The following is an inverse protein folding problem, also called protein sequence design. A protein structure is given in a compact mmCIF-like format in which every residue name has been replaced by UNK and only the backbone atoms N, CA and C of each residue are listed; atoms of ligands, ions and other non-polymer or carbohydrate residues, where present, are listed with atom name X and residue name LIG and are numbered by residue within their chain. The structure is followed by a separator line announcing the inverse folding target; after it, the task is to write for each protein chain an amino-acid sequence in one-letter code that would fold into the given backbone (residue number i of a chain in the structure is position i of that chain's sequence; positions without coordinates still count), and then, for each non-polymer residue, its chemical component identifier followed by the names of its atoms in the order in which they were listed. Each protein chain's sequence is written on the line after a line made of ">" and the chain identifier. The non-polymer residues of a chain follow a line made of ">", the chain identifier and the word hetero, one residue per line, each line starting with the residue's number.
data_IF_010503020168
#
_entry.id   IF_010503020168
#
_cell.length_a   1.000
_cell.length_b   1.000
_cell.length_c   1.000
_cell.angle_alpha   90.00
_cell.angle_beta   90.00
_cell.angle_gamma   90.00
#
_symmetry.space_group_name_H-M   'P 1'
#
loop_
_entity.id
_entity.type
_entity.pdbx_description
1 polymer ?
#
# COMPACT_ATOMS: atom_id res chain seq x y z
N UNK A 1 -37.13 66.83 -20.14
CA UNK A 1 -35.95 66.34 -20.38
C UNK A 1 -34.85 65.64 -18.91
N UNK A 2 -35.10 64.92 -17.97
CA UNK A 2 -34.36 64.61 -16.88
C UNK A 2 -35.07 63.40 -16.40
N UNK A 3 -34.51 62.11 -16.94
CA UNK A 3 -34.48 60.82 -16.09
C UNK A 3 -32.95 60.73 -15.86
N UNK A 4 -33.28 60.56 -14.33
CA UNK A 4 -32.06 60.59 -12.98
C UNK A 4 -31.39 59.10 -13.64
N UNK A 5 -30.40 59.37 -13.45
CA UNK A 5 -29.07 58.22 -14.13
C UNK A 5 -28.63 57.65 -12.82
N UNK A 6 -29.42 57.28 -12.02
CA UNK A 6 -28.56 56.29 -10.64
C UNK A 6 -29.32 55.04 -10.58
N UNK A 7 -28.58 53.93 -11.06
CA UNK A 7 -28.56 52.69 -10.28
C UNK A 7 -27.65 51.52 -11.22
N UNK A 8 -27.27 51.99 -11.95
CA UNK A 8 -25.88 51.21 -13.13
C UNK A 8 -24.68 50.95 -12.55
N UNK A 9 -24.47 50.35 -11.16
CA UNK A 9 -23.46 50.79 -10.32
C UNK A 9 -23.44 49.19 -9.46
N UNK A 10 -24.59 48.48 -8.45
CA UNK A 10 -24.35 47.86 -7.76
C UNK A 10 -24.38 46.07 -7.95
N UNK A 11 -24.94 46.09 -9.82
CA UNK A 11 -25.56 44.60 -9.68
C UNK A 11 -23.81 43.90 -10.61
N UNK A 12 -22.69 44.70 -11.00
CA UNK A 12 -21.25 43.87 -11.35
C UNK A 12 -20.61 43.85 -10.60
N UNK A 13 -20.36 44.20 -9.27
CA UNK A 13 -19.67 44.27 -8.18
C UNK A 13 -20.06 42.69 -7.28
N UNK A 14 -21.67 42.48 -7.32
CA UNK A 14 -21.60 41.11 -6.46
C UNK A 14 -21.29 40.20 -7.37
N UNK A 15 -21.83 40.06 -8.59
CA UNK A 15 -21.31 39.27 -10.07
C UNK A 15 -19.86 38.87 -9.98
N UNK A 16 -18.93 39.56 -9.83
CA UNK A 16 -17.72 39.58 -9.89
C UNK A 16 -16.69 38.70 -8.74
N UNK A 17 -17.32 39.22 -7.07
CA UNK A 17 -17.38 38.44 -6.01
C UNK A 17 -18.07 36.71 -6.18
N UNK A 18 -19.27 36.78 -6.53
CA UNK A 18 -19.51 35.31 -6.60
C UNK A 18 -18.76 35.06 -7.56
N UNK A 19 -17.66 35.18 -9.01
CA UNK A 19 -17.17 34.43 -10.18
C UNK A 19 -15.85 34.09 -9.54
N UNK A 20 -15.25 35.06 -8.38
CA UNK A 20 -13.88 34.83 -7.96
C UNK A 20 -14.19 33.44 -6.52
N UNK A 21 -15.38 33.52 -6.25
CA UNK A 21 -15.74 33.00 -5.21
C UNK A 21 -15.76 31.23 -5.74
N UNK A 22 -16.57 31.21 -6.70
CA UNK A 22 -16.73 29.80 -7.95
C UNK A 22 -15.03 29.25 -8.44
N UNK A 23 -14.47 30.49 -8.56
CA UNK A 23 -12.85 30.12 -8.67
C UNK A 23 -12.17 29.72 -7.87
N UNK A 24 -12.49 29.92 -6.58
CA UNK A 24 -11.83 29.87 -5.16
C UNK A 24 -12.32 28.07 -5.08
N UNK A 25 -13.55 27.77 -5.23
CA UNK A 25 -14.33 26.68 -4.71
C UNK A 25 -13.54 25.71 -5.60
N UNK A 26 -13.69 26.17 -7.20
CA UNK A 26 -13.27 24.66 -7.96
C UNK A 26 -11.70 25.09 -7.96
N UNK A 27 -10.74 25.90 -7.10
CA UNK A 27 -9.39 25.63 -6.84
C UNK A 27 -9.42 24.71 -5.42
N UNK A 28 -10.38 24.63 -4.60
CA UNK A 28 -10.42 24.09 -3.24
C UNK A 28 -10.79 22.60 -3.89
N UNK A 29 -11.95 22.37 -4.53
CA UNK A 29 -12.06 21.37 -5.22
C UNK A 29 -10.92 20.63 -5.87
N UNK A 30 -10.28 21.37 -6.77
CA UNK A 30 -9.12 20.45 -7.60
C UNK A 30 -8.07 20.12 -6.65
N UNK A 31 -7.92 21.45 -5.96
CA UNK A 31 -6.55 20.81 -4.05
C UNK A 31 -7.28 19.17 -3.93
N UNK A 32 -8.45 19.64 -2.96
CA UNK A 32 -9.07 18.60 -2.47
C UNK A 32 -8.94 16.98 -3.40
N UNK A 33 -9.60 16.79 -4.23
CA UNK A 33 -9.09 15.99 -5.62
C UNK A 33 -7.69 15.43 -5.57
N UNK A 34 -6.78 16.38 -6.23
CA UNK A 34 -5.63 15.97 -6.22
C UNK A 34 -4.88 15.04 -4.99
N UNK A 35 -5.44 16.17 -3.97
CA UNK A 35 -4.80 15.01 -2.06
C UNK A 35 -5.30 13.89 -2.43
N UNK A 36 -6.47 13.44 -2.99
CA UNK A 36 -7.29 12.43 -2.96
C UNK A 36 -6.12 11.25 -3.63
N UNK A 37 -6.25 12.43 -4.83
CA UNK A 37 -5.54 11.30 -6.01
C UNK A 37 -3.61 10.83 -5.30
N UNK A 38 -3.76 11.87 -4.78
CA UNK A 38 -2.18 11.51 -3.81
C UNK A 38 -2.09 10.53 -2.76
N UNK A 39 -3.03 10.68 -1.97
CA UNK A 39 -3.17 9.88 -1.06
C UNK A 39 -4.31 8.41 -1.30
N UNK A 40 -4.08 7.85 -2.43
CA UNK A 40 -4.73 7.17 -3.28
C UNK A 40 -3.68 6.07 -3.78
N UNK A 41 -2.83 6.61 -4.56
CA UNK A 41 -1.28 6.71 -5.06
C UNK A 41 0.16 6.00 -3.80
N UNK A 42 -0.18 6.76 -2.60
CA UNK A 42 0.73 5.78 -1.81
C UNK A 42 0.08 4.71 -0.86
N UNK A 43 -1.25 4.64 -1.22
CA UNK A 43 -2.15 3.21 -0.71
C UNK A 43 -2.03 2.27 -1.34
N UNK A 44 -1.81 3.09 -2.68
CA UNK A 44 -1.88 1.54 -3.79
C UNK A 44 -0.47 1.21 -3.37
N UNK A 45 0.44 2.31 -3.45
CA UNK A 45 2.37 1.48 -3.35
C UNK A 45 2.36 0.91 -2.15
N UNK A 46 1.76 1.29 -0.95
CA UNK A 46 1.28 0.48 0.51
C UNK A 46 0.77 -0.90 0.21
N UNK A 47 0.03 -1.21 -0.48
CA UNK A 47 -1.14 -2.67 -0.74
C UNK A 47 0.28 -3.37 -1.60
N UNK A 48 0.56 -2.66 -3.14
CA UNK A 48 1.59 -2.97 -3.48
C UNK A 48 2.87 -4.09 -2.87
N UNK A 49 3.64 -2.94 -1.70
CA UNK A 49 4.62 -3.30 -0.76
C UNK A 49 4.42 -4.37 -0.09
N UNK A 50 3.13 -4.49 0.58
CA UNK A 50 2.60 -5.24 1.04
C UNK A 50 2.18 -6.78 0.74
N UNK A 51 1.91 -6.76 -0.67
CA UNK A 51 1.68 -8.03 -1.71
C UNK A 51 2.89 -8.77 -2.04
N UNK A 52 3.78 -7.86 -1.88
CA UNK A 52 5.27 -8.47 -2.10
C UNK A 52 5.79 -9.14 -0.75
N UNK A 53 6.18 -8.14 0.65
CA UNK A 53 6.18 -8.85 1.37
C UNK A 53 5.26 -10.09 1.85
N UNK A 54 3.64 -10.20 1.73
CA UNK A 54 3.07 -11.61 1.60
C UNK A 54 3.20 -12.46 0.97
N UNK A 55 3.82 -12.19 -0.16
CA UNK A 55 4.30 -12.91 -1.52
C UNK A 55 6.00 -13.96 -0.41
N UNK A 56 6.75 -13.08 -0.32
CA UNK A 56 8.48 -13.26 0.27
C UNK A 56 7.80 -14.24 1.74
N UNK A 57 6.94 -13.93 2.61
CA UNK A 57 6.77 -14.70 3.53
C UNK A 57 6.01 -15.86 3.50
N UNK A 58 5.08 -16.31 2.19
CA UNK A 58 4.94 -17.10 1.73
C UNK A 58 5.95 -18.43 2.02
N UNK A 59 6.50 -17.49 0.41
CA UNK A 59 7.87 -18.41 0.46
C UNK A 59 8.91 -18.51 1.58
N UNK A 60 8.93 -17.81 2.40
CA UNK A 60 10.11 -18.39 3.58
C UNK A 60 8.86 -19.44 4.53
N UNK A 61 8.41 -19.53 4.56
CA UNK A 61 6.84 -20.54 4.92
C UNK A 61 7.38 -21.35 4.46
N UNK A 62 6.94 -21.60 2.95
CA UNK A 62 7.32 -23.33 2.19
C UNK A 62 8.49 -23.01 2.29
N UNK A 63 9.61 -22.72 2.20
CA UNK A 63 10.84 -23.67 2.79
C UNK A 63 10.82 -23.90 3.76
N UNK A 64 10.51 -23.14 4.87
CA UNK A 64 10.11 -23.86 6.60
C UNK A 64 9.75 -25.34 6.40
N UNK A 65 8.69 -25.26 5.74
CA UNK A 65 7.86 -26.40 5.82
C UNK A 65 8.76 -27.48 5.06
N UNK A 66 9.09 -27.29 4.21
CA UNK A 66 9.80 -27.98 3.19
C UNK A 66 10.85 -28.83 4.80
N UNK A 67 11.41 -27.94 4.93
CA UNK A 67 12.11 -28.14 5.96
C UNK A 67 12.50 -28.61 7.06
N UNK A 68 10.93 -28.55 7.55
CA UNK A 68 9.97 -29.53 8.66
C UNK A 68 10.04 -30.62 8.02
N UNK A 69 9.53 -30.95 6.57
CA UNK A 69 9.44 -32.14 5.91
C UNK A 69 10.33 -33.04 6.06
N UNK A 70 11.46 -32.52 6.14
CA UNK A 70 12.62 -33.91 6.34
C UNK A 70 13.48 -34.06 7.68
N UNK A 71 12.37 -33.79 8.25
CA UNK A 71 12.66 -34.27 9.49
C UNK A 71 11.64 -35.73 10.24
N UNK A 72 12.38 -37.24 10.61
CA UNK A 72 11.47 -38.39 10.51
C UNK A 72 10.09 -37.61 11.24
N UNK A 73 9.25 -38.41 11.59
CA UNK A 73 7.88 -38.48 12.12
C UNK A 73 8.19 -38.81 13.47
N UNK A 74 8.74 -39.64 13.98
CA UNK A 74 9.31 -39.41 15.24
C UNK A 74 10.21 -38.78 16.07
N UNK A 75 10.91 -37.79 14.85
CA UNK A 75 11.94 -36.68 15.88
C UNK A 75 10.85 -35.86 16.77
N UNK A 76 12.06 -35.87 17.89
CA UNK A 76 11.71 -34.59 19.21
C UNK A 76 11.96 -33.64 19.01
N UNK A 77 11.45 -32.66 19.55
CA UNK A 77 11.62 -31.35 19.41
C UNK A 77 12.70 -30.87 19.55
N UNK A 78 13.78 -31.89 20.42
CA UNK A 78 15.50 -31.09 20.61
C UNK A 78 16.18 -31.58 19.65
N UNK A 79 15.62 -32.78 18.61
CA UNK A 79 16.35 -33.72 17.36
C UNK A 79 16.78 -32.65 16.13
N UNK A 80 18.08 -32.23 16.25
CA UNK A 80 18.62 -31.55 15.08
C UNK A 80 18.69 -32.05 13.84
N UNK A 81 18.10 -31.36 12.59
CA UNK A 81 18.26 -31.84 11.84
C UNK A 81 19.50 -32.61 10.83
N UNK A 82 19.51 -33.94 10.06
CA UNK A 82 20.62 -34.16 9.82
C UNK A 82 21.57 -33.21 8.70
N UNK A 83 22.51 -33.31 8.68
CA UNK A 83 23.46 -32.68 8.02
C UNK A 83 23.89 -33.45 6.21
N UNK A 84 22.58 -33.27 5.83
CA UNK A 84 22.41 -33.70 3.99
C UNK A 84 22.44 -32.33 3.24
N UNK A 85 22.95 -32.41 1.69
CA UNK A 85 23.29 -31.51 1.50
C UNK A 85 21.84 -31.21 0.99
N UNK A 86 20.85 -32.05 0.70
CA UNK A 86 19.09 -31.27 0.86
C UNK A 86 18.73 -30.24 1.73
N UNK A 87 19.11 -30.74 2.64
CA UNK A 87 18.98 -30.05 3.86
C UNK A 87 19.70 -28.69 4.38
N UNK A 88 20.85 -29.00 4.00
CA UNK A 88 21.62 -27.23 4.15
C UNK A 88 21.21 -26.28 3.18
N UNK A 89 20.99 -26.99 1.56
CA UNK A 89 20.47 -26.43 0.74
C UNK A 89 19.05 -25.37 0.68
N UNK A 90 17.88 -26.62 1.58
CA UNK A 90 16.57 -25.85 2.25
C UNK A 90 16.69 -24.87 3.16
N UNK A 91 17.78 -25.55 4.14
CA UNK A 91 18.07 -24.21 5.50
C UNK A 91 19.01 -22.96 4.54
N UNK A 92 19.66 -23.04 3.75
CA UNK A 92 20.20 -21.72 3.04
C UNK A 92 19.08 -20.84 2.26
N UNK A 93 18.13 -21.81 1.79
CA UNK A 93 16.87 -20.55 0.67
C UNK A 93 16.26 -20.15 2.03
N UNK A 94 15.45 -21.01 2.89
CA UNK A 94 15.22 -19.77 4.30
C UNK A 94 15.72 -18.81 5.06
N UNK A 95 17.18 -19.34 5.05
CA UNK A 95 18.08 -18.13 5.69
C UNK A 95 18.04 -17.00 4.91
N UNK A 96 18.03 -17.47 3.35
CA UNK A 96 18.35 -16.66 2.36
C UNK A 96 16.98 -15.80 2.87
N UNK A 97 15.91 -16.33 2.79
CA UNK A 97 14.44 -15.42 2.18
C UNK A 97 14.48 -14.68 3.67
N UNK A 98 14.65 -15.29 4.76
CA UNK A 98 14.56 -14.32 5.91
C UNK A 98 15.37 -13.33 6.32
N UNK A 99 16.85 -13.66 5.91
CA UNK A 99 17.47 -12.08 5.56
C UNK A 99 17.16 -11.34 4.78
N UNK A 100 16.33 -11.61 3.76
CA UNK A 100 16.29 -10.51 2.43
C UNK A 100 14.67 -9.90 3.49
N UNK A 101 13.96 -10.49 3.97
CA UNK A 101 12.81 -10.12 4.89
C UNK A 101 13.47 -8.93 5.75
N UNK A 102 14.83 -8.77 6.20
CA UNK A 102 15.21 -7.78 7.37
C UNK A 102 14.98 -8.97 8.98
N UNK A 103 14.44 -10.04 8.47
CA UNK A 103 14.16 -10.89 9.79
C UNK A 103 15.53 -11.45 10.22
N UNK A 104 15.99 -12.09 11.87
CA UNK A 104 16.26 -12.74 11.96
C UNK A 104 16.23 -14.55 11.33
N UNK A 105 17.56 -14.72 10.93
CA UNK A 105 17.42 -16.32 10.23
C UNK A 105 17.38 -17.25 11.62
N UNK A 106 17.50 -16.65 12.68
CA UNK A 106 17.10 -17.62 14.26
C UNK A 106 16.02 -18.02 13.82
N UNK A 107 15.68 -19.79 13.83
CA UNK A 107 16.93 -20.78 14.83
C UNK A 107 18.05 -21.14 13.40
N UNK A 108 17.62 -20.91 12.10
CA UNK A 108 19.21 -21.14 11.21
C UNK A 108 20.26 -19.98 11.53
N UNK A 109 21.11 -20.79 12.30
CA UNK A 109 22.40 -20.15 12.46
C UNK A 109 22.94 -19.76 10.81
N UNK A 110 22.52 -18.99 10.38
CA UNK A 110 23.52 -18.90 9.29
C UNK A 110 23.88 -17.45 9.43
N UNK A 111 24.94 -16.87 8.25
CA UNK A 111 25.20 -15.96 8.00
C UNK A 111 24.92 -15.06 6.27
N UNK A 112 24.27 -14.04 6.47
CA UNK A 112 23.88 -13.23 5.42
C UNK A 112 25.09 -13.41 4.35
N UNK A 113 25.32 -13.92 3.12
CA UNK A 113 26.28 -12.78 1.95
C UNK A 113 25.51 -11.89 1.46
N UNK A 114 26.44 -11.33 1.44
CA UNK A 114 25.64 -9.47 1.10
C UNK A 114 26.79 -9.49 -0.55
N UNK A 115 26.02 -8.76 -1.16
CA UNK A 115 26.69 -7.71 -2.37
C UNK A 115 27.43 -6.76 -1.67
N UNK A 116 28.22 -6.43 -2.69
CA UNK A 116 28.61 -4.56 -2.16
C UNK A 116 28.27 -3.64 -2.03
N UNK A 117 26.56 -4.17 -2.14
CA UNK A 117 25.54 -2.81 -2.13
C UNK A 117 24.94 -2.95 -1.05
N UNK A 118 24.96 -4.19 -0.32
CA UNK A 118 24.59 -4.44 1.17
C UNK A 118 22.97 -5.27 0.94
N UNK A 119 22.98 -5.57 -0.33
CA UNK A 119 21.80 -6.35 -0.54
C UNK A 119 22.69 -7.95 -0.52
N UNK A 120 21.30 -8.74 0.45
CA UNK A 120 21.66 -10.33 0.72
C UNK A 120 21.39 -11.13 -0.66
N UNK A 121 22.62 -11.58 -1.18
CA UNK A 121 22.53 -12.76 -2.49
C UNK A 121 22.69 -14.05 -2.10
N UNK A 122 23.06 -14.45 -0.79
CA UNK A 122 22.99 -16.10 -0.30
C UNK A 122 23.36 -15.78 1.20
N UNK A 123 23.05 -16.81 1.66
CA UNK A 123 23.12 -17.53 3.05
C UNK A 123 24.42 -18.67 3.27
N UNK A 124 24.70 -18.67 4.23
CA UNK A 124 26.36 -19.77 4.20
C UNK A 124 25.28 -20.31 5.71
N UNK A 125 24.97 -21.11 6.31
CA UNK A 125 24.40 -22.08 7.30
C UNK A 125 25.37 -22.71 7.92
N UNK A 126 25.42 -22.22 9.16
CA UNK A 126 26.70 -23.20 9.77
C UNK A 126 26.22 -24.01 11.02
N UNK A 127 24.98 -24.01 10.72
CA UNK A 127 24.41 -24.63 11.70
C UNK A 127 22.72 -25.21 11.56
N UNK A 128 22.48 -26.18 11.52
CA UNK A 128 20.88 -26.76 11.41
C UNK A 128 20.29 -26.73 12.44
N UNK A 129 18.81 -26.21 12.38
CA UNK A 129 17.52 -25.53 13.42
C UNK A 129 17.20 -26.72 13.65
N UNK A 130 16.73 -27.46 15.08
CA UNK A 130 16.35 -28.04 15.75
C UNK A 130 14.70 -28.14 14.79
N UNK A 131 14.02 -29.60 15.24
CA UNK A 131 12.31 -29.45 15.04
C UNK A 131 11.72 -28.66 15.46
N UNK A 132 11.82 -28.42 16.89
CA UNK A 132 11.26 -27.30 17.99
C UNK A 132 11.32 -25.73 17.17
N UNK A 133 12.60 -25.92 16.96
CA UNK A 133 12.93 -24.17 16.34
C UNK A 133 12.47 -24.02 15.10
N UNK A 134 12.40 -25.18 14.37
CA UNK A 134 11.79 -24.96 13.00
C UNK A 134 10.18 -24.12 12.88
N UNK A 135 9.67 -24.94 14.24
CA UNK A 135 8.29 -25.05 14.29
C UNK A 135 7.97 -23.61 14.68
N UNK A 136 8.65 -23.50 15.85
CA UNK A 136 8.71 -21.87 16.22
C UNK A 136 8.92 -20.94 15.33
N UNK A 137 9.38 -20.89 14.50
CA UNK A 137 9.77 -19.80 12.86
C UNK A 137 8.62 -20.22 12.20
N UNK A 138 7.98 -21.16 12.20
CA UNK A 138 7.22 -21.62 10.73
C UNK A 138 5.73 -20.25 11.68
N UNK A 139 5.48 -20.89 13.02
CA UNK A 139 4.46 -20.04 14.15
C UNK A 139 4.46 -18.46 13.75
N UNK A 140 5.85 -18.16 13.67
CA UNK A 140 6.10 -16.82 14.04
C UNK A 140 5.83 -15.80 12.70
N UNK A 141 6.27 -16.64 11.09
CA UNK A 141 6.02 -16.36 10.12
C UNK A 141 4.70 -16.39 9.63
N UNK A 142 3.63 -17.38 10.08
CA UNK A 142 2.40 -17.52 10.08
C UNK A 142 1.24 -16.83 10.83
N UNK A 143 2.32 -16.19 11.52
CA UNK A 143 1.87 -14.75 12.84
C UNK A 143 2.17 -13.55 11.74
N UNK A 144 2.95 -13.52 11.64
CA UNK A 144 2.96 -12.05 10.34
C UNK A 144 2.38 -12.23 9.13
N UNK A 145 2.31 -13.85 8.92
CA UNK A 145 1.47 -13.25 7.27
C UNK A 145 -0.93 -13.00 7.43
N UNK A 146 -0.73 -13.78 8.49
CA UNK A 146 -1.89 -13.23 9.20
C UNK A 146 -2.01 -11.91 9.35
N UNK A 147 -1.02 -11.50 10.06
CA UNK A 147 -0.79 -9.67 10.34
C UNK A 147 -0.64 -8.78 8.92
N UNK A 148 -0.03 -9.34 8.29
CA UNK A 148 0.40 -8.54 7.14
C UNK A 148 -1.28 -9.02 6.17
N UNK A 149 -1.84 -10.24 6.49
CA UNK A 149 -3.27 -10.21 5.38
C UNK A 149 -4.34 -9.85 6.14
N UNK A 150 -4.36 -9.39 7.52
CA UNK A 150 -5.04 -8.79 8.17
C UNK A 150 -5.06 -7.44 7.41
N UNK A 151 -3.85 -6.87 7.72
CA UNK A 151 -3.93 -4.89 7.13
C UNK A 151 -4.10 -5.32 6.09
N UNK A 152 -3.55 -6.18 5.27
CA UNK A 152 -4.33 -5.86 3.22
C UNK A 152 -5.37 -5.74 3.34
N UNK A 153 -6.32 -6.34 3.60
CA UNK A 153 -7.94 -6.04 3.65
C UNK A 153 -8.17 -5.05 4.30
N UNK A 154 -8.02 -4.19 5.33
CA UNK A 154 -8.41 -3.00 5.32
C UNK A 154 -8.02 -1.97 4.37
N UNK A 155 -6.77 -2.34 4.16
CA UNK A 155 -6.28 -1.16 2.77
C UNK A 155 -6.80 -1.88 1.56
N UNK A 156 -7.16 -2.61 1.87
CA UNK A 156 -8.46 -3.02 0.10
C UNK A 156 -9.55 -2.19 0.65
N UNK A 157 -10.38 -1.73 1.69
CA UNK A 157 -11.58 -1.38 1.77
C UNK A 157 -10.95 0.26 2.21
N UNK A 158 -10.22 0.42 2.85
CA UNK A 158 -10.03 1.88 2.07
C UNK A 158 -9.66 2.36 1.11
N UNK A 159 -8.96 1.72 0.19
CA UNK A 159 -8.64 2.14 -1.09
C UNK A 159 -10.09 1.75 -1.78
N UNK A 160 -11.06 0.97 -1.78
CA UNK A 160 -12.38 1.13 -2.51
C UNK A 160 -13.24 1.82 -1.82
N UNK A 161 -12.99 2.53 -0.50
CA UNK A 161 -13.46 3.76 -0.23
C UNK A 161 -12.90 5.25 -0.57
N UNK A 162 -11.28 4.95 -0.86
CA UNK A 162 -10.89 6.10 -1.76
C UNK A 162 -11.54 6.28 -2.88
N UNK A 163 -11.33 5.39 -3.58
CA UNK A 163 -12.00 5.32 -5.33
C UNK A 163 -13.36 5.82 -4.85
N UNK A 164 -14.30 5.18 -4.50
CA UNK A 164 -15.50 5.80 -4.28
C UNK A 164 -15.32 7.61 -3.65
N UNK A 165 -14.44 8.08 -2.97
CA UNK A 165 -14.93 9.36 -2.70
C UNK A 165 -14.08 10.05 -3.67
N UNK A 166 -13.12 9.60 -4.48
CA UNK A 166 -12.75 10.52 -5.69
C UNK A 166 -13.24 10.35 -6.99
N UNK A 167 -14.29 9.07 -7.22
CA UNK A 167 -15.41 9.25 -8.13
C UNK A 167 -16.72 10.39 -7.82
N UNK A 168 -16.71 10.23 -6.66
CA UNK A 168 -17.89 11.46 -5.80
C UNK A 168 -17.39 12.88 -6.30
N UNK A 169 -16.51 12.97 -5.66
CA UNK A 169 -15.22 14.27 -5.91
C UNK A 169 -15.30 14.69 -7.57
N UNK A 170 -15.23 14.12 -8.14
CA UNK A 170 -14.92 14.12 -9.91
C UNK A 170 -16.60 14.30 -10.32
N UNK A 171 -17.78 13.51 -9.84
CA UNK A 171 -19.14 14.08 -10.07
C UNK A 171 -19.67 15.43 -9.74
N UNK A 172 -19.08 15.48 -8.29
CA UNK A 172 -19.30 16.72 -8.22
C UNK A 172 -18.43 18.14 -8.81
N UNK A 173 -17.63 17.87 -9.19
CA UNK A 173 -16.60 19.02 -10.21
C UNK A 173 -17.14 18.79 -11.65
N UNK A 174 -17.63 17.89 -12.00
CA UNK A 174 -18.80 17.90 -13.25
C UNK A 174 -20.20 18.24 -12.88
N UNK A 175 -21.00 18.47 -12.51
CA UNK A 175 -21.99 18.62 -11.90
C UNK A 175 -21.65 20.70 -11.61
N UNK A 176 -20.76 20.82 -11.12
CA UNK A 176 -20.43 21.97 -10.75
C UNK A 176 -19.65 23.01 -12.09
N UNK A 177 -19.06 22.02 -12.93
CA UNK A 177 -18.57 22.69 -14.12
C UNK A 177 -19.63 23.06 -15.01
N UNK A 178 -20.57 21.94 -15.24
CA UNK A 178 -22.05 22.12 -15.63
C UNK A 178 -22.85 22.79 -15.34
N UNK A 179 -22.78 23.49 -14.10
CA UNK A 179 -24.05 24.42 -13.74
C UNK A 179 -23.28 26.04 -13.68
N UNK A 180 -21.98 25.80 -13.87
CA UNK A 180 -21.19 27.07 -13.99
C UNK A 180 -21.24 27.99 -15.58
N UNK A 181 -21.13 26.51 -16.17
CA UNK A 181 -21.43 26.82 -17.54
C UNK A 181 -22.52 27.03 -18.18
N UNK A 182 -23.95 26.44 -17.86
CA UNK A 182 -25.45 26.70 -17.37
C UNK A 182 -25.61 27.91 -17.03
N UNK A 183 -25.14 28.80 -15.44
CA UNK A 183 -24.96 29.83 -15.36
C UNK A 183 -24.77 31.20 -16.08
N UNK A 184 -23.16 30.70 -17.00
CA UNK A 184 -22.82 31.86 -17.95
C UNK A 184 -23.61 31.95 -19.39
N UNK A 185 -23.86 30.57 -19.42
CA UNK A 185 -24.66 30.83 -20.74
C UNK A 185 -26.21 31.42 -20.57
N UNK A 186 -26.68 31.02 -19.97
CA UNK A 186 -27.57 32.46 -18.96
C UNK A 186 -27.48 33.85 -19.21
N UNK A 187 -26.48 34.06 -18.52
CA UNK A 187 -25.86 35.49 -17.68
C UNK A 187 -25.49 36.02 -19.47
N UNK A 188 -25.12 35.40 -20.38
CA UNK A 188 -24.79 35.47 -21.91
C UNK A 188 -25.87 35.65 -22.78
N UNK A 189 -27.62 35.19 -22.47
CA UNK A 189 -28.83 35.00 -22.97
C UNK A 189 -29.28 35.80 -22.50
N UNK A 190 -29.51 36.18 -21.45
CA UNK A 190 -30.10 37.89 -21.18
C UNK A 190 -29.41 38.55 -20.96
N UNK A 191 -27.91 38.98 -22.16
CA UNK A 191 -27.54 40.45 -22.17
C UNK A 191 -27.63 40.21 -23.97
N UNK A 192 -28.28 39.03 -24.56
CA UNK A 192 -28.30 38.94 -26.11
C UNK A 192 -29.91 39.99 -25.92
#
# INVERSE_FOLDING_TARGET
>A
MNINSASVGGIASMNLASMDIETALMMVQSERTKLLDAQLQTQIQEVQNRNALMGELNTLLSSLNALLGQFPSDAKGTDKLESSDRNQALATDAAKQAFKLGQDPSPISAIAIKDAAGNVTGATVTGLPTRSEVDAAITKVKGQVDAAGNSQQMDMLRLQSMSNKRNEAFDVMTNFVKKMQDSRASIIGNMR
#
